data_IF_030043995081
#
_entry.id   IF_030043995081
#
_cell.length_a   1.000
_cell.length_b   1.000
_cell.length_c   1.000
_cell.angle_alpha   90.00
_cell.angle_beta   90.00
_cell.angle_gamma   90.00
#
_symmetry.space_group_name_H-M   'P 1'
#
loop_
_entity.id
_entity.type
_entity.pdbx_description
1 polymer ?
#
# COMPACT_ATOMS: atom_id res chain seq x y z
N UNK A 1 -22.33 10.25 -16.06
CA UNK A 1 -22.84 9.11 -15.15
C UNK A 1 -21.89 9.12 -14.19
N UNK A 2 -22.08 9.28 -13.24
CA UNK A 2 -21.23 9.49 -11.85
C UNK A 2 -21.51 8.31 -11.33
N UNK A 3 -20.98 7.28 -11.49
CA UNK A 3 -21.09 5.70 -11.00
C UNK A 3 -20.70 5.63 -9.39
N UNK A 4 -21.52 5.93 -8.59
CA UNK A 4 -21.12 5.68 -7.15
C UNK A 4 -20.18 4.84 -6.79
N UNK A 5 -19.18 5.07 -6.29
CA UNK A 5 -17.74 3.94 -5.84
C UNK A 5 -18.07 3.31 -5.12
N UNK A 6 -17.89 1.89 -5.70
CA UNK A 6 -18.44 0.97 -5.03
C UNK A 6 -17.97 0.12 -4.25
N UNK A 7 -18.45 -0.63 -3.00
CA UNK A 7 -17.85 -0.79 -1.77
C UNK A 7 -16.33 -0.87 -2.09
N UNK A 8 -16.13 -2.32 -2.71
CA UNK A 8 -15.19 -2.73 -2.95
C UNK A 8 -14.32 -2.16 -3.67
N UNK A 9 -14.35 -0.75 -4.42
CA UNK A 9 -13.60 0.59 -4.94
C UNK A 9 -13.09 1.43 -3.70
N UNK A 10 -14.07 1.53 -2.30
CA UNK A 10 -13.46 2.05 -1.68
C UNK A 10 -12.71 1.31 -0.92
N UNK A 11 -12.73 0.17 -0.38
CA UNK A 11 -11.98 -0.65 0.04
C UNK A 11 -10.58 -0.67 -0.43
N UNK A 12 -10.06 -0.67 -1.94
CA UNK A 12 -9.27 -0.77 -2.85
C UNK A 12 -8.75 0.60 -2.09
N UNK A 13 -9.28 1.85 -2.51
CA UNK A 13 -8.62 2.74 -1.90
C UNK A 13 -7.68 3.56 -0.94
N UNK A 14 -8.67 2.90 0.27
CA UNK A 14 -8.35 2.54 1.45
C UNK A 14 -6.64 2.19 1.51
N UNK A 15 -7.00 0.93 1.20
CA UNK A 15 -5.76 0.10 1.42
C UNK A 15 -4.30 0.33 0.64
N UNK A 16 -4.75 1.38 -0.49
CA UNK A 16 -3.84 2.00 -1.40
C UNK A 16 -3.04 3.04 -0.29
N UNK A 17 -3.91 4.01 0.31
CA UNK A 17 -3.63 4.39 1.40
C UNK A 17 -2.99 4.53 2.64
N UNK A 18 -3.63 3.02 2.87
CA UNK A 18 -2.11 2.74 4.08
C UNK A 18 -1.10 2.15 3.94
N UNK A 19 -1.18 1.57 1.99
CA UNK A 19 0.32 0.94 1.68
C UNK A 19 0.80 2.65 1.98
N UNK A 20 0.73 3.43 1.78
CA UNK A 20 1.37 5.06 1.30
C UNK A 20 1.63 5.85 2.83
N UNK A 21 0.90 5.23 3.38
CA UNK A 21 1.35 5.83 5.42
C UNK A 21 2.28 4.88 5.45
N UNK A 22 2.58 3.29 5.29
CA UNK A 22 3.34 2.75 6.31
C UNK A 22 4.32 2.82 5.40
N UNK A 23 4.38 3.27 4.50
CA UNK A 23 5.72 3.44 3.37
C UNK A 23 6.15 4.86 3.83
N UNK A 24 5.29 6.16 4.30
CA UNK A 24 6.53 7.29 4.66
C UNK A 24 6.75 6.97 6.13
N UNK A 25 5.82 6.37 6.81
CA UNK A 25 6.68 6.12 8.39
C UNK A 25 7.87 5.37 8.14
N UNK A 26 8.02 4.33 7.14
CA UNK A 26 9.09 3.55 7.56
C UNK A 26 10.23 4.23 6.76
N UNK A 27 9.91 5.11 5.65
CA UNK A 27 10.79 6.52 5.05
C UNK A 27 11.30 7.43 6.38
N UNK A 28 10.55 7.71 6.93
CA UNK A 28 10.90 8.35 8.08
C UNK A 28 11.48 8.00 9.66
N UNK A 29 11.57 6.65 9.65
CA UNK A 29 12.57 6.22 10.57
C UNK A 29 13.53 5.36 9.75
N UNK A 30 13.58 4.49 9.02
CA UNK A 30 14.94 3.88 8.49
C UNK A 30 15.38 4.96 7.16
N UNK A 31 15.34 5.42 6.78
CA UNK A 31 15.35 6.17 5.75
C UNK A 31 14.45 5.56 4.26
N UNK A 32 14.48 6.65 2.89
CA UNK A 32 14.18 5.68 1.61
C UNK A 32 15.25 4.36 1.41
N UNK A 33 16.27 4.22 1.38
CA UNK A 33 17.02 3.04 1.36
C UNK A 33 16.44 2.04 1.57
N UNK A 34 15.86 1.97 3.35
CA UNK A 34 14.84 0.84 3.78
C UNK A 34 13.67 0.18 3.20
N UNK A 35 13.08 1.40 2.52
CA UNK A 35 11.99 1.06 1.94
C UNK A 35 11.72 0.06 0.50
N UNK A 36 10.94 -0.90 0.88
CA UNK A 36 10.85 -1.99 -0.05
C UNK A 36 8.91 -2.50 0.27
N UNK A 37 8.81 -2.74 -0.67
CA UNK A 37 7.22 -3.80 -0.54
C UNK A 37 7.15 -4.82 -0.05
N UNK A 38 8.11 -5.65 0.56
CA UNK A 38 8.23 -6.56 1.15
C UNK A 38 8.16 -6.18 2.99
N UNK A 39 8.98 -5.04 3.21
CA UNK A 39 8.46 -4.39 4.35
C UNK A 39 7.56 -3.86 4.60
N UNK A 40 6.73 -2.99 3.63
CA UNK A 40 5.44 -2.65 3.75
C UNK A 40 4.73 -3.80 4.27
N UNK A 41 4.63 -5.03 3.22
CA UNK A 41 3.49 -5.77 3.47
C UNK A 41 3.48 -6.74 5.06
N UNK A 42 5.12 -6.71 4.97
CA UNK A 42 5.43 -7.45 6.65
C UNK A 42 4.51 -6.51 7.72
N UNK A 43 4.66 -5.19 7.28
CA UNK A 43 3.99 -4.03 8.66
C UNK A 43 2.21 -4.62 8.99
N UNK A 44 2.38 -4.10 7.54
CA UNK A 44 0.74 -4.56 7.29
C UNK A 44 -0.10 -5.86 7.17
N UNK A 45 0.52 -7.18 7.57
CA UNK A 45 0.33 -8.43 8.02
C UNK A 45 -0.22 -8.81 6.56
N UNK A 46 0.43 -8.50 5.37
CA UNK A 46 -0.49 -8.68 4.13
C UNK A 46 0.85 -9.46 3.16
N UNK A 47 0.42 -10.52 2.11
CA UNK A 47 1.60 -11.12 1.17
C UNK A 47 2.23 -9.74 0.84
N UNK A 48 2.98 -10.19 0.07
CA UNK A 48 3.98 -9.20 -0.98
C UNK A 48 3.14 -9.46 -2.28
N UNK A 49 2.66 -10.86 -2.68
CA UNK A 49 2.06 -10.29 -3.49
C UNK A 49 0.67 -9.68 -3.86
N UNK A 50 0.02 -9.62 -2.80
CA UNK A 50 -1.04 -8.21 -2.74
C UNK A 50 -0.74 -7.07 -2.39
N UNK A 51 0.72 -6.69 -2.15
CA UNK A 51 0.83 -5.33 -2.10
C UNK A 51 1.38 -5.17 -3.71
N UNK A 52 2.44 -5.85 -4.25
CA UNK A 52 2.23 -5.61 -5.72
C UNK A 52 1.04 -5.51 -6.66
N UNK A 53 -0.38 -5.95 -6.46
CA UNK A 53 -1.35 -5.41 -7.13
C UNK A 53 -1.79 -3.99 -6.52
N UNK A 54 -1.08 -3.05 -5.81
CA UNK A 54 -1.49 -2.10 -5.59
C UNK A 54 -0.60 -0.85 -6.48
N UNK A 55 0.84 -1.53 -6.38
CA UNK A 55 1.58 -0.84 -6.94
C UNK A 55 3.06 -1.71 -7.88
N UNK A 56 2.36 -1.94 -9.10
CA UNK A 56 3.39 -3.00 -9.73
C UNK A 56 4.76 -2.24 -9.44
N UNK A 57 6.02 -3.26 -9.32
CA UNK A 57 7.24 -3.24 -9.63
C UNK A 57 7.38 -2.74 -11.18
N UNK A 58 7.85 -1.70 -11.52
CA UNK A 58 8.73 -1.22 -12.70
C UNK A 58 10.61 -1.67 -12.30
#
# INVERSE_FOLDING_TARGET
>A
MMTATTRRERHRLATADEIKQVARRQMAAEGAAALSLRAIAREMEMTAPAIYRYFPSR
#
